data_IF_671592227328
#
_entry.id   IF_671592227328
#
_cell.length_a   1.000
_cell.length_b   1.000
_cell.length_c   1.000
_cell.angle_alpha   90.00
_cell.angle_beta   90.00
_cell.angle_gamma   90.00
#
_symmetry.space_group_name_H-M   'P 1'
#
loop_
_entity.id
_entity.type
_entity.pdbx_description
1 polymer ?
#
# COMPACT_ATOMS: atom_id res chain seq x y z
N UNK A 1 4.88 -4.16 -5.85
CA UNK A 1 4.43 -2.61 -5.56
C UNK A 1 2.89 -2.47 -4.96
N UNK A 2 2.46 -1.75 -4.09
CA UNK A 2 1.72 -1.87 -3.19
C UNK A 2 0.66 -0.53 -3.34
N UNK A 3 -0.54 -0.20 -3.18
CA UNK A 3 -1.50 1.02 -3.40
C UNK A 3 -2.11 1.05 -1.82
N UNK A 4 -1.94 2.42 -0.91
CA UNK A 4 -2.45 2.25 -0.09
C UNK A 4 -2.90 4.06 0.12
N UNK A 5 -3.81 4.24 1.36
CA UNK A 5 -3.99 5.49 2.32
C UNK A 5 -3.32 5.56 3.34
N UNK A 6 -2.72 6.97 3.18
CA UNK A 6 -2.01 7.03 4.66
C UNK A 6 -3.28 8.66 4.87
N UNK A 7 -3.29 8.78 5.92
CA UNK A 7 -3.87 10.20 6.00
C UNK A 7 -4.40 11.37 4.62
N UNK A 8 -5.48 10.37 4.19
CA UNK A 8 -5.74 11.07 2.87
C UNK A 8 -5.36 10.58 1.64
N UNK A 9 -4.40 10.49 1.89
CA UNK A 9 -3.21 10.75 0.74
C UNK A 9 -2.80 9.61 0.18
N UNK A 10 -2.98 8.87 -1.02
CA UNK A 10 -2.44 7.62 -1.67
C UNK A 10 -0.64 8.13 -1.98
N UNK A 11 -0.50 6.64 -1.42
CA UNK A 11 0.89 6.41 -1.58
C UNK A 11 1.09 5.19 -2.80
N UNK A 12 2.57 4.83 -3.58
CA UNK A 12 3.07 3.50 -3.57
C UNK A 12 4.04 3.12 -2.90
N UNK A 13 3.88 1.80 -2.97
CA UNK A 13 5.21 1.29 -1.94
C UNK A 13 5.72 0.27 -2.45
N UNK A 14 7.00 0.05 -2.70
CA UNK A 14 8.35 -1.22 -2.64
C UNK A 14 8.42 -1.55 -1.81
N UNK A 15 8.45 -2.57 -1.17
CA UNK A 15 8.78 -3.26 -0.05
C UNK A 15 8.91 -4.86 -0.74
N UNK A 16 10.16 -5.82 0.30
CA UNK A 16 10.42 -7.01 0.35
C UNK A 16 10.27 -6.98 1.48
N UNK A 17 9.45 -8.59 1.46
CA UNK A 17 9.27 -9.50 3.16
C UNK A 17 10.15 -10.31 3.31
N UNK A 18 11.48 -10.35 4.51
CA UNK A 18 12.10 -11.21 4.67
C UNK A 18 12.10 -11.66 6.12
N UNK A 19 11.84 -13.26 5.74
CA UNK A 19 11.48 -13.79 7.36
C UNK A 19 10.48 -12.74 7.78
N UNK A 20 10.50 -12.58 9.02
CA UNK A 20 9.47 -12.22 9.78
C UNK A 20 9.78 -10.22 9.96
N UNK A 21 10.05 -9.69 9.22
CA UNK A 21 10.66 -8.08 9.11
C UNK A 21 10.07 -7.48 7.69
N UNK A 22 9.24 -6.54 7.34
CA UNK A 22 9.08 -5.91 6.07
C UNK A 22 10.30 -4.64 5.81
N UNK A 23 10.93 -5.07 4.98
CA UNK A 23 12.08 -4.29 4.47
C UNK A 23 10.76 -2.78 3.40
N UNK A 24 11.12 -1.57 3.76
CA UNK A 24 10.28 -0.98 2.94
C UNK A 24 11.54 -0.97 2.09
N UNK A 25 11.52 -0.46 0.48
CA UNK A 25 12.58 0.06 -0.40
C UNK A 25 12.19 1.17 -0.74
N UNK A 26 10.90 1.63 -1.34
CA UNK A 26 10.64 3.34 -1.53
C UNK A 26 8.94 3.23 -1.21
N UNK A 27 8.61 4.78 -1.13
CA UNK A 27 7.50 5.14 -0.57
C UNK A 27 6.97 6.65 -1.51
N UNK A 28 6.24 6.45 -2.05
CA UNK A 28 6.17 7.76 -2.78
C UNK A 28 4.69 8.65 -3.00
N UNK A 29 4.59 9.05 -3.12
CA UNK A 29 3.10 10.21 -3.43
C UNK A 29 2.39 9.18 -4.41
N UNK A 30 1.73 8.49 -5.07
CA UNK A 30 1.00 8.03 -6.24
C UNK A 30 0.52 9.33 -7.06
N UNK A 31 0.77 9.10 -8.04
CA UNK A 31 -0.07 9.72 -9.30
C UNK A 31 -0.97 10.19 -9.46
N UNK A 32 -1.64 11.16 -10.09
CA UNK A 32 -3.14 11.45 -10.39
C UNK A 32 -3.38 9.69 -11.11
N UNK A 33 -2.89 8.97 -11.86
CA UNK A 33 -3.25 8.32 -13.11
C UNK A 33 -3.27 6.86 -11.38
N UNK A 34 -2.61 6.66 -10.75
CA UNK A 34 -2.21 5.85 -9.69
C UNK A 34 -3.94 5.88 -9.03
N UNK A 35 -3.71 7.28 -8.89
CA UNK A 35 -4.84 7.55 -7.31
C UNK A 35 -6.19 7.28 -7.96
N UNK A 36 -6.50 7.40 -9.80
CA UNK A 36 -7.84 7.24 -10.08
C UNK A 36 -7.95 5.61 -10.15
N UNK A 37 -7.27 4.72 -10.37
CA UNK A 37 -6.78 3.28 -10.29
C UNK A 37 -7.15 2.50 -8.81
N UNK A 38 -6.81 3.66 -7.44
CA UNK A 38 -6.84 2.96 -6.57
C UNK A 38 -8.10 2.92 -5.81
N UNK A 39 -9.11 4.10 -6.33
CA UNK A 39 -9.94 4.60 -5.87
C UNK A 39 -11.24 2.96 -6.26
N UNK A 40 -10.85 2.44 -7.71
CA UNK A 40 -11.96 1.41 -8.44
C UNK A 40 -11.30 -0.17 -7.33
N UNK A 41 -9.81 0.19 -6.46
CA UNK A 41 -10.11 -1.47 -5.88
C UNK A 41 -9.86 -1.22 -4.28
N UNK A 42 -10.29 -0.66 -4.34
CA UNK A 42 -9.74 0.14 -2.59
C UNK A 42 -11.11 -0.80 -1.50
N UNK A 43 -12.31 -1.42 -2.14
CA UNK A 43 -13.05 -1.74 -1.22
C UNK A 43 -12.93 -3.56 -0.75
N UNK A 44 -11.51 -3.81 -1.18
CA UNK A 44 -11.83 -5.58 -1.25
C UNK A 44 -10.36 -6.30 -0.01
N UNK A 45 -9.78 -5.30 0.55
CA UNK A 45 -8.80 -6.21 1.43
C UNK A 45 -8.08 -5.98 2.57
N UNK A 46 -9.08 -4.72 3.23
CA UNK A 46 -9.32 -4.52 4.43
C UNK A 46 -9.54 -5.91 5.55
N UNK A 47 -9.19 -7.16 5.62
CA UNK A 47 -8.95 -8.26 6.77
C UNK A 47 -7.85 -9.09 6.38
N UNK A 48 -7.00 -9.03 6.74
CA UNK A 48 -6.06 -10.07 7.54
C UNK A 48 -4.85 -9.12 8.09
N UNK A 49 -4.68 -8.94 9.14
CA UNK A 49 -3.52 -8.41 10.15
C UNK A 49 -3.90 -10.05 11.16
N UNK A 50 -2.83 -10.89 11.36
CA UNK A 50 -3.15 -11.88 12.45
C UNK A 50 -2.34 -11.21 13.38
N UNK A 51 -2.55 -10.73 14.77
CA UNK A 51 -2.59 -10.44 15.61
C UNK A 51 -0.96 -12.02 16.08
N UNK A 52 -0.01 -11.25 16.50
CA UNK A 52 0.90 -12.23 17.21
C UNK A 52 1.53 -10.99 18.26
#
# INVERSE_FOLDING_TARGET
>A
MTLGRIDGRCFVVAYTVRDNMIRLISARKANDREQKGYTGHAIARTRRSPAV
#
